data_IF_043077881612
#
_entry.id   IF_043077881612
#
_cell.length_a   1.000
_cell.length_b   1.000
_cell.length_c   1.000
_cell.angle_alpha   90.00
_cell.angle_beta   90.00
_cell.angle_gamma   90.00
#
_symmetry.space_group_name_H-M   'P 1'
#
loop_
_entity.id
_entity.type
_entity.pdbx_description
1 polymer ?
#
# COMPACT_ATOMS: atom_id res chain seq x y z
N UNK A 1 0.39 -20.02 -13.35
CA UNK A 1 0.01 -18.97 -13.17
C UNK A 1 -0.35 -18.99 -11.70
N UNK A 2 0.39 -18.04 -10.82
CA UNK A 2 0.09 -17.73 -9.56
C UNK A 2 -0.28 -16.42 -9.30
N UNK A 3 -0.90 -16.15 -7.90
CA UNK A 3 -2.13 -14.87 -8.01
C UNK A 3 -1.51 -14.58 -6.39
N UNK A 4 -1.50 -13.46 -6.13
CA UNK A 4 -0.47 -13.09 -4.91
C UNK A 4 -1.13 -11.21 -4.79
N UNK A 5 -1.34 -11.13 -3.34
CA UNK A 5 -1.55 -9.62 -3.41
C UNK A 5 -0.87 -9.05 -2.12
N UNK A 6 -0.55 -7.65 -2.12
CA UNK A 6 0.06 -7.31 -0.49
C UNK A 6 -1.68 -6.02 -0.70
N UNK A 7 -2.23 -6.26 0.90
CA UNK A 7 -3.38 -5.77 1.23
C UNK A 7 -2.70 -5.09 2.25
N UNK A 8 -2.37 -3.21 2.12
CA UNK A 8 -2.47 -2.21 3.68
C UNK A 8 -3.82 -1.41 4.08
N UNK A 9 -4.06 -1.54 5.04
CA UNK A 9 -5.02 -0.93 5.69
C UNK A 9 -4.36 0.07 7.08
N UNK A 10 -4.59 1.26 6.84
CA UNK A 10 -4.00 2.05 8.11
C UNK A 10 -5.61 3.00 8.54
N UNK A 11 -6.01 2.69 9.71
CA UNK A 11 -6.69 3.40 10.47
C UNK A 11 -6.24 4.05 11.45
N UNK A 12 -5.66 3.31 12.45
CA UNK A 12 -4.98 4.11 13.93
C UNK A 12 -3.11 4.51 13.21
N UNK A 13 -3.44 5.75 12.66
CA UNK A 13 -2.09 6.51 13.00
C UNK A 13 -1.42 7.06 14.50
N UNK A 14 -0.28 7.25 14.45
CA UNK A 14 0.57 7.77 15.71
C UNK A 14 -0.25 9.02 16.23
N UNK A 15 -0.29 9.76 15.40
CA UNK A 15 -1.63 11.09 15.98
C UNK A 15 -3.10 10.36 15.72
N UNK A 16 -3.60 10.44 17.13
CA UNK A 16 -5.05 10.14 16.94
C UNK A 16 -6.08 11.14 16.00
N UNK A 17 -5.11 12.34 15.95
CA UNK A 17 -6.25 13.57 15.44
C UNK A 17 -6.34 13.28 13.94
N UNK A 18 -5.81 12.32 13.10
CA UNK A 18 -5.22 11.51 11.92
C UNK A 18 -6.05 10.11 11.44
N UNK A 19 -6.97 9.41 12.35
CA UNK A 19 -7.46 8.42 12.79
C UNK A 19 -8.37 8.30 12.22
N UNK A 20 -8.24 7.11 10.76
CA UNK A 20 -9.82 6.76 10.01
C UNK A 20 -10.41 5.59 10.76
N UNK A 21 -11.58 4.81 10.01
CA UNK A 21 -12.43 4.27 10.33
C UNK A 21 -12.69 3.01 9.52
N UNK A 22 -12.36 3.29 8.24
CA UNK A 22 -12.90 2.10 7.26
C UNK A 22 -11.99 0.84 6.19
N UNK A 23 -10.33 1.94 6.80
CA UNK A 23 -9.48 1.01 5.92
C UNK A 23 -9.42 -0.10 6.63
N UNK A 24 -9.06 -0.59 7.59
CA UNK A 24 -8.80 -2.26 7.88
C UNK A 24 -10.34 -3.04 7.31
N UNK A 25 -11.52 -2.25 7.44
CA UNK A 25 -12.65 -3.24 7.15
C UNK A 25 -12.29 -3.44 5.64
N UNK A 26 -11.75 -2.18 4.90
CA UNK A 26 -11.76 -2.35 3.25
C UNK A 26 -10.83 -3.33 3.28
N UNK A 27 -9.70 -3.43 3.46
CA UNK A 27 -9.07 -4.55 3.80
C UNK A 27 -9.46 -6.06 3.74
N UNK A 28 -10.32 -6.16 4.78
CA UNK A 28 -10.93 -7.16 4.98
C UNK A 28 -11.95 -7.69 3.77
N UNK A 29 -12.67 -6.81 3.34
CA UNK A 29 -13.88 -7.35 2.48
C UNK A 29 -12.98 -7.27 0.95
N UNK A 30 -11.93 -6.90 1.05
CA UNK A 30 -11.33 -7.11 -0.31
C UNK A 30 -10.40 -8.34 -0.25
N UNK A 31 -9.90 -8.63 0.76
CA UNK A 31 -9.15 -9.95 0.92
C UNK A 31 -10.27 -10.92 0.97
N UNK A 32 -11.25 -11.22 1.55
CA UNK A 32 -12.65 -11.53 1.13
C UNK A 32 -12.83 -11.84 -0.41
N UNK A 33 -13.08 -11.12 -1.16
CA UNK A 33 -13.54 -10.98 -2.44
C UNK A 33 -12.22 -11.60 -3.41
N UNK A 34 -11.27 -11.53 -3.13
CA UNK A 34 -9.85 -12.06 -3.66
C UNK A 34 -10.04 -13.85 -3.46
N UNK A 35 -10.49 -14.15 -2.13
CA UNK A 35 -10.97 -15.60 -1.75
C UNK A 35 -12.08 -16.13 -2.66
N UNK A 36 -13.11 -15.51 -2.43
CA UNK A 36 -13.72 -16.09 -2.43
C UNK A 36 -14.77 -16.18 -3.75
N UNK A 37 -13.91 -15.43 -4.66
CA UNK A 37 -14.51 -14.58 -6.17
C UNK A 37 -13.02 -15.06 -7.31
N UNK A 38 -12.05 -14.52 -6.65
CA UNK A 38 -10.90 -14.80 -8.04
C UNK A 38 -9.90 -15.64 -7.73
N UNK A 39 -10.37 -16.84 -6.61
CA UNK A 39 -8.96 -17.90 -6.58
C UNK A 39 -7.94 -17.60 -5.76
N UNK A 40 -7.63 -16.42 -5.11
CA UNK A 40 -6.23 -16.19 -4.18
C UNK A 40 -6.84 -17.34 -2.87
N UNK A 41 -5.32 -17.74 -2.51
CA UNK A 41 -5.18 -18.56 -1.51
C UNK A 41 -4.76 -18.17 -0.36
N UNK A 42 -5.45 -17.73 1.10
CA UNK A 42 -4.38 -17.33 1.74
C UNK A 42 -2.82 -16.80 2.23
N UNK A 43 -2.34 -18.19 1.87
CA UNK A 43 -0.37 -17.85 1.76
C UNK A 43 -0.45 -16.60 0.68
N UNK A 44 -0.97 -16.49 0.14
CA UNK A 44 -0.57 -15.51 -1.05
C UNK A 44 -0.80 -14.20 -0.84
N UNK A 45 -1.67 -13.86 0.36
CA UNK A 45 -2.56 -12.46 0.67
C UNK A 45 -1.44 -12.39 1.93
N UNK A 46 -0.44 -10.66 1.35
CA UNK A 46 0.45 -10.52 2.54
C UNK A 46 -0.77 -9.07 3.16
N UNK A 47 -1.11 -9.19 4.45
CA UNK A 47 -1.84 -8.15 4.75
C UNK A 47 -1.22 -7.24 5.89
N UNK A 48 -0.95 -5.91 5.71
CA UNK A 48 0.02 -4.37 6.37
C UNK A 48 -1.53 -3.84 7.21
N UNK A 49 -1.52 -4.27 8.53
CA UNK A 49 -2.52 -3.58 9.21
C UNK A 49 -2.31 -2.61 10.38
N UNK A 50 -2.74 -1.14 10.25
CA UNK A 50 -2.29 -0.22 11.37
C UNK A 50 -0.58 -0.12 11.64
N UNK A 51 -0.59 -0.33 12.51
CA UNK A 51 1.35 -0.21 13.04
C UNK A 51 1.73 -1.47 11.94
N UNK A 52 1.68 -2.08 11.86
CA UNK A 52 2.35 -3.10 10.76
C UNK A 52 2.87 -2.71 9.37
N UNK A 53 2.10 -1.56 8.89
CA UNK A 53 1.70 -0.71 7.78
C UNK A 53 2.82 0.07 7.72
N UNK A 54 4.15 0.09 8.12
CA UNK A 54 4.86 0.66 8.38
C UNK A 54 6.05 0.67 6.53
N UNK A 55 6.74 1.81 6.42
CA UNK A 55 7.32 2.41 5.56
C UNK A 55 8.23 1.02 4.71
N UNK A 56 8.94 0.50 5.56
CA UNK A 56 9.68 -0.28 5.50
C UNK A 56 8.66 -1.76 4.93
N UNK A 57 7.56 -2.12 5.85
CA UNK A 57 7.10 -3.37 5.30
C UNK A 57 6.42 -3.41 3.97
N UNK A 58 5.71 -1.76 4.11
CA UNK A 58 5.02 -1.93 2.57
C UNK A 58 5.64 -1.64 1.64
N UNK A 59 7.18 -1.11 1.47
CA UNK A 59 8.03 -1.58 0.46
C UNK A 59 8.68 -3.11 0.11
N UNK A 60 8.64 -3.79 1.51
CA UNK A 60 9.38 -5.03 1.38
C UNK A 60 8.22 -5.82 0.79
N UNK A 61 6.69 -5.73 0.75
CA UNK A 61 6.06 -6.57 0.72
C UNK A 61 5.70 -6.08 -1.15
N UNK A 62 5.86 -4.69 -1.44
CA UNK A 62 5.80 -4.18 -3.03
C UNK A 62 6.98 -5.40 -3.80
N UNK A 63 8.04 -5.47 -3.39
CA UNK A 63 9.56 -5.93 -3.77
C UNK A 63 8.81 -7.95 -4.23
N UNK A 64 8.56 -8.01 -2.94
CA UNK A 64 7.85 -9.57 -2.64
C UNK A 64 6.94 -9.78 -3.61
N UNK A 65 6.16 -9.02 -3.56
CA UNK A 65 4.91 -9.25 -4.84
C UNK A 65 5.48 -9.50 -6.13
N UNK A 66 6.61 -8.60 -6.95
CA UNK A 66 6.68 -8.32 -8.02
C UNK A 66 8.24 -9.40 -8.12
N UNK A 67 8.71 -9.98 -7.24
CA UNK A 67 9.67 -10.49 -7.17
C UNK A 67 9.31 -12.27 -8.19
N UNK A 68 10.14 -12.00 -9.31
CA UNK A 68 9.60 -13.52 -10.12
C UNK A 68 8.37 -13.42 -10.80
N UNK A 69 7.85 -12.65 -11.19
CA UNK A 69 6.41 -12.30 -11.42
C UNK A 69 6.71 -13.02 -13.17
N UNK A 70 5.78 -13.74 -13.53
CA UNK A 70 5.91 -14.55 -14.77
C UNK A 70 4.60 -14.06 -15.59
N UNK A 71 4.87 -13.60 -17.30
CA UNK A 71 3.65 -13.67 -17.56
C UNK A 71 2.41 -14.64 -17.82
N UNK A 72 1.41 -14.15 -17.42
CA UNK A 72 0.27 -14.89 -16.91
C UNK A 72 -0.42 -14.67 -15.62
N UNK A 73 0.58 -14.20 -14.67
CA UNK A 73 0.65 -14.23 -13.27
C UNK A 73 -0.33 -12.93 -12.80
N UNK A 74 -0.91 -12.92 -11.74
CA UNK A 74 -2.02 -12.04 -11.39
C UNK A 74 -1.48 -11.52 -9.84
N UNK A 75 -1.13 -10.04 -9.79
CA UNK A 75 -0.70 -9.66 -8.24
C UNK A 75 -1.66 -8.27 -8.40
N UNK A 76 -2.03 -7.91 -7.16
CA UNK A 76 -2.77 -6.92 -6.50
C UNK A 76 -2.11 -6.37 -5.41
N UNK A 77 -2.38 -4.99 -5.62
CA UNK A 77 -2.33 -4.32 -4.56
C UNK A 77 -3.11 -3.62 -3.85
N UNK A 78 -3.91 -3.82 -2.96
CA UNK A 78 -4.58 -2.66 -2.35
C UNK A 78 -4.04 -1.37 -1.11
N UNK A 79 -4.69 -0.39 -1.56
CA UNK A 79 -3.92 0.64 -0.25
C UNK A 79 -5.57 1.02 0.76
N UNK A 80 -5.91 1.47 1.45
CA UNK A 80 -6.13 2.23 2.13
C UNK A 80 -5.75 2.70 3.26
N UNK A 81 -5.85 3.85 3.25
CA UNK A 81 -5.13 4.95 4.19
C UNK A 81 -5.42 6.33 4.11
N UNK A 82 -4.23 7.48 4.15
CA UNK A 82 -3.90 8.59 4.16
C UNK A 82 -3.10 8.68 2.65
N UNK A 83 -3.55 9.75 1.73
CA UNK A 83 -2.62 10.19 0.51
C UNK A 83 -2.25 11.87 1.37
N UNK A 84 -1.50 12.06 0.51
CA UNK A 84 -0.99 13.30 0.94
C UNK A 84 -0.16 13.65 -0.42
N UNK A 85 0.74 15.42 -0.23
CA UNK A 85 1.28 15.68 -1.65
C UNK A 85 2.85 16.02 -0.71
N UNK A 86 3.87 16.14 -1.45
CA UNK A 86 4.92 16.84 -0.61
C UNK A 86 6.04 17.67 -1.74
N UNK A 87 6.54 18.50 -1.71
CA UNK A 87 7.20 19.49 -2.83
C UNK A 87 8.02 18.29 -3.23
N UNK A 88 8.14 18.51 -4.68
CA UNK A 88 8.82 17.92 -5.58
C UNK A 88 10.49 18.25 -5.42
N UNK A 89 11.68 17.13 -5.15
CA UNK A 89 12.67 17.78 -5.05
C UNK A 89 13.50 17.45 -6.35
N UNK A 90 13.23 16.62 -6.83
CA UNK A 90 13.85 15.64 -8.65
C UNK A 90 13.90 16.69 -9.85
N UNK A 91 12.72 17.17 -9.63
CA UNK A 91 11.95 17.99 -10.70
C UNK A 91 11.18 17.64 -11.93
N UNK A 92 10.88 16.15 -11.40
CA UNK A 92 10.10 15.68 -12.59
C UNK A 92 8.56 15.90 -12.31
N UNK A 93 7.98 16.67 -12.02
CA UNK A 93 6.75 16.80 -11.55
C UNK A 93 6.64 18.10 -12.58
N UNK A 94 6.27 18.62 -13.63
CA UNK A 94 5.74 19.21 -14.74
C UNK A 94 5.28 20.35 -14.07
N UNK A 95 3.72 20.23 -13.59
CA UNK A 95 2.59 20.88 -13.58
C UNK A 95 2.72 21.44 -12.03
N UNK A 96 2.67 21.19 -10.97
CA UNK A 96 2.32 22.10 -9.69
C UNK A 96 3.72 21.71 -9.23
N UNK A 97 4.60 20.93 -9.19
CA UNK A 97 6.09 20.85 -8.47
C UNK A 97 5.47 19.78 -6.97
N UNK A 98 4.76 19.06 -6.94
CA UNK A 98 4.21 18.18 -6.05
C UNK A 98 4.37 17.06 -6.40
N UNK A 99 4.57 16.25 -5.39
CA UNK A 99 5.21 14.75 -4.97
C UNK A 99 3.33 13.85 -4.59
N UNK A 100 2.64 13.24 -5.47
CA UNK A 100 1.57 12.70 -4.78
C UNK A 100 2.62 11.07 -3.45
N UNK A 101 1.93 11.16 -2.45
CA UNK A 101 2.32 10.04 -1.60
C UNK A 101 1.14 9.50 -1.22
N UNK A 102 1.81 7.91 -0.81
CA UNK A 102 1.12 7.55 0.33
C UNK A 102 1.49 7.88 1.64
N UNK A 103 0.52 7.36 3.05
CA UNK A 103 0.76 7.87 3.83
C UNK A 103 1.36 6.43 4.52
N UNK A 104 2.59 6.04 4.98
CA UNK A 104 2.30 4.80 6.24
C UNK A 104 2.63 5.15 7.43
N UNK A 105 2.28 4.04 8.21
CA UNK A 105 2.05 4.41 9.57
C UNK A 105 3.26 4.94 10.38
N UNK A 106 4.57 5.06 9.70
CA UNK A 106 5.95 5.40 10.27
C UNK A 106 6.09 6.80 9.32
N UNK A 107 5.23 7.61 8.88
CA UNK A 107 5.66 8.27 7.33
C UNK A 107 6.64 9.40 8.50
N UNK A 108 7.85 9.42 7.13
CA UNK A 108 8.59 10.15 7.44
C UNK A 108 8.45 11.40 6.01
N UNK A 109 8.29 12.20 6.45
CA UNK A 109 8.22 13.84 5.37
C UNK A 109 9.42 13.80 4.37
N UNK A 110 10.44 14.01 5.13
CA UNK A 110 11.68 13.84 4.85
C UNK A 110 12.32 12.87 3.42
N UNK A 111 11.39 11.55 3.40
CA UNK A 111 11.67 10.10 3.11
C UNK A 111 10.51 9.59 3.16
N UNK A 112 9.28 9.82 2.06
CA UNK A 112 7.71 9.52 1.99
C UNK A 112 7.50 8.19 0.98
N UNK A 113 7.03 7.46 0.82
CA UNK A 113 6.77 6.81 -0.57
C UNK A 113 5.97 7.65 -1.49
N UNK A 114 6.99 8.25 -2.51
CA UNK A 114 6.33 9.20 -3.58
C UNK A 114 5.72 7.74 -4.52
N UNK A 115 4.65 8.46 -5.48
CA UNK A 115 4.43 7.66 -6.93
C UNK A 115 5.27 6.84 -7.26
N UNK A 116 6.68 7.96 -7.67
CA UNK A 116 7.66 7.35 -8.45
C UNK A 116 8.66 5.64 -7.73
N UNK A 117 8.14 6.10 -6.66
CA UNK A 117 8.17 4.51 -5.83
C UNK A 117 7.93 3.15 -6.09
N UNK A 118 6.54 3.57 -7.04
CA UNK A 118 5.67 2.48 -6.76
C UNK A 118 5.18 1.59 -8.03
#
# INVERSE_FOLDING_TARGET
MARRALLVGINRYPDPAHALNGCVNDVHQVRALLRQHYGFDDSALAVLLDARATTSAIRSGLAELVEGARPGDVLVLHYSGHGSQVPDRDGDEATDGLDEIICPYDLDWDHPIAEDDL
#
